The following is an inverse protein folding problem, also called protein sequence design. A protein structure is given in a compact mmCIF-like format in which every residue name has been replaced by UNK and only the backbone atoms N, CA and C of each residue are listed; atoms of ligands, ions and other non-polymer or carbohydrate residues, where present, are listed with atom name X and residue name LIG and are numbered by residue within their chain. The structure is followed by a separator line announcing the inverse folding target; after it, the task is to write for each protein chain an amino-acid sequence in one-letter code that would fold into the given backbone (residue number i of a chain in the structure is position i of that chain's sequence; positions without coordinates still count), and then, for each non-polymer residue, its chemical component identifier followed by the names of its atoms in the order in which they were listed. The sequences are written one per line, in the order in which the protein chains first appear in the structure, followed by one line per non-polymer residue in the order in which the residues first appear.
data_IF_931150738140
#
_entry.id   IF_931150738140
#
_cell.length_a   1.000
_cell.length_b   1.000
_cell.length_c   1.000
_cell.angle_alpha   90.00
_cell.angle_beta   90.00
_cell.angle_gamma   90.00
#
_symmetry.space_group_name_H-M   'P 1'
#
loop_
_entity.id
_entity.type
_entity.pdbx_description
1 polymer ?
#
# COMPACT_ATOMS: atom_id res chain seq x y z
N UNK A 1 -50.96 -58.55 25.86
CA UNK A 1 -50.97 -57.23 26.77
C UNK A 1 -50.11 -56.21 25.87
N UNK A 2 -51.06 -55.00 25.61
CA UNK A 2 -50.87 -53.81 24.85
C UNK A 2 -49.63 -53.15 25.16
N UNK A 3 -48.72 -52.37 24.03
CA UNK A 3 -48.54 -51.28 24.29
C UNK A 3 -47.86 -50.58 23.02
N UNK A 4 -48.39 -49.40 22.38
CA UNK A 4 -48.41 -48.45 21.36
C UNK A 4 -47.74 -47.57 21.19
N UNK A 5 -47.84 -48.04 19.54
CA UNK A 5 -47.20 -46.99 18.74
C UNK A 5 -47.10 -45.18 19.16
N UNK A 6 -46.60 -44.27 18.93
CA UNK A 6 -46.28 -43.11 18.51
C UNK A 6 -45.10 -42.53 17.51
N UNK A 7 -44.93 -42.65 16.72
CA UNK A 7 -45.19 -41.35 15.56
C UNK A 7 -44.60 -40.26 15.44
N UNK A 8 -43.63 -40.06 14.80
CA UNK A 8 -43.43 -39.02 13.77
C UNK A 8 -42.74 -37.96 14.40
N UNK A 9 -41.39 -37.68 13.54
CA UNK A 9 -41.01 -36.52 13.81
C UNK A 9 -40.78 -36.34 12.18
N UNK A 10 -41.11 -35.25 11.83
CA UNK A 10 -41.20 -34.21 10.74
C UNK A 10 -39.95 -33.61 11.03
N UNK A 11 -39.06 -33.10 9.90
CA UNK A 11 -37.67 -32.28 9.91
C UNK A 11 -38.51 -31.12 10.34
N UNK A 12 -37.49 -30.33 10.95
CA UNK A 12 -37.99 -28.87 11.21
C UNK A 12 -37.43 -28.09 10.19
N UNK A 13 -37.98 -27.12 9.53
CA UNK A 13 -38.22 -26.23 8.38
C UNK A 13 -36.86 -25.09 9.26
N UNK A 14 -35.68 -24.45 8.77
CA UNK A 14 -34.93 -23.60 9.23
C UNK A 14 -35.65 -22.41 8.92
N UNK A 15 -35.13 -21.71 9.79
CA UNK A 15 -35.90 -20.35 9.71
C UNK A 15 -35.26 -19.48 8.89
N UNK A 16 -36.47 -19.17 7.97
CA UNK A 16 -36.39 -18.08 6.91
C UNK A 16 -35.66 -16.65 7.43
N UNK A 17 -34.46 -16.36 7.20
CA UNK A 17 -34.30 -15.31 7.77
C UNK A 17 -34.36 -13.71 7.05
N UNK A 18 -35.45 -12.56 7.73
CA UNK A 18 -36.04 -12.07 6.55
C UNK A 18 -34.67 -10.60 5.85
N UNK A 19 -34.53 -10.71 4.96
CA UNK A 19 -33.39 -9.99 4.15
C UNK A 19 -33.49 -8.59 4.60
N UNK A 20 -33.57 -7.88 5.87
CA UNK A 20 -33.53 -7.01 6.43
C UNK A 20 -31.76 -6.09 6.49
N UNK A 21 -32.01 -5.78 5.32
CA UNK A 21 -30.75 -4.83 5.39
C UNK A 21 -30.50 -4.15 6.82
N UNK A 22 -29.27 -4.54 7.07
CA UNK A 22 -28.51 -4.38 8.66
C UNK A 22 -27.96 -2.65 7.69
N UNK A 23 -28.80 -1.62 8.50
CA UNK A 23 -28.03 -0.59 8.45
C UNK A 23 -26.71 0.00 8.97
N UNK A 24 -25.47 -0.32 8.48
CA UNK A 24 -24.25 0.11 9.26
C UNK A 24 -24.52 0.63 10.39
N UNK A 25 -23.76 0.63 11.79
CA UNK A 25 -23.96 1.14 13.09
C UNK A 25 -23.22 1.93 12.52
N UNK A 26 -23.51 3.29 12.55
CA UNK A 26 -22.73 4.92 12.06
C UNK A 26 -21.74 4.65 13.24
N UNK A 27 -20.58 4.56 12.57
CA UNK A 27 -19.23 4.54 13.43
C UNK A 27 -18.73 6.21 13.96
N UNK A 28 -18.27 6.55 14.73
CA UNK A 28 -17.92 7.68 14.97
C UNK A 28 -16.88 8.49 13.90
N UNK A 29 -17.24 9.39 13.52
CA UNK A 29 -16.53 9.84 12.27
C UNK A 29 -15.02 10.28 12.69
N UNK A 30 -14.33 9.63 12.18
CA UNK A 30 -12.73 10.08 12.60
C UNK A 30 -12.29 11.19 11.84
N UNK A 31 -11.63 12.45 12.74
CA UNK A 31 -11.23 13.43 12.37
C UNK A 31 -9.87 13.08 11.40
N UNK A 32 -9.98 13.97 10.10
CA UNK A 32 -9.24 14.30 9.46
C UNK A 32 -8.32 15.61 9.26
N UNK A 33 -7.05 15.83 8.97
CA UNK A 33 -6.55 16.66 8.53
C UNK A 33 -6.06 16.65 7.11
N UNK A 34 -6.09 17.18 6.17
CA UNK A 34 -5.31 17.27 4.84
C UNK A 34 -4.48 18.78 4.78
N UNK A 35 -3.46 18.57 4.22
CA UNK A 35 -2.40 19.44 4.37
C UNK A 35 -2.23 19.76 2.94
N UNK A 36 -2.40 21.19 2.19
CA UNK A 36 -2.37 21.43 0.80
C UNK A 36 -0.93 22.74 0.69
N UNK A 37 0.04 22.50 0.26
CA UNK A 37 1.02 23.58 -0.53
C UNK A 37 0.36 24.72 -0.85
N UNK A 38 -0.87 24.51 -1.71
CA UNK A 38 -1.61 25.65 -2.82
C UNK A 38 -1.24 25.33 -4.00
N UNK A 39 -0.47 23.94 -4.83
CA UNK A 39 0.38 24.16 -5.72
C UNK A 39 -0.92 23.53 -6.62
N UNK A 40 -0.91 23.70 -8.10
CA UNK A 40 -1.57 23.80 -8.81
C UNK A 40 -1.99 22.29 -9.22
N UNK A 41 -1.17 21.26 -9.30
CA UNK A 41 -0.81 20.22 -9.34
C UNK A 41 -1.88 18.95 -7.97
N UNK A 42 -1.92 19.45 -6.68
CA UNK A 42 -2.86 18.80 -6.27
C UNK A 42 -3.92 19.34 -6.12
N UNK A 43 -4.48 20.18 -6.36
CA UNK A 43 -6.40 20.31 -7.03
C UNK A 43 -6.27 19.61 -8.30
N UNK A 44 -5.53 19.71 -9.26
CA UNK A 44 -5.67 19.08 -10.31
C UNK A 44 -5.96 17.55 -10.38
N UNK A 45 -4.81 17.06 -9.76
CA UNK A 45 -4.43 15.65 -9.01
C UNK A 45 -5.11 15.00 -7.92
N UNK A 46 -6.09 15.80 -7.41
CA UNK A 46 -6.73 15.29 -6.11
C UNK A 46 -5.94 15.09 -4.70
N UNK A 47 -5.18 15.39 -4.91
CA UNK A 47 -4.39 14.79 -3.29
C UNK A 47 -3.78 16.09 -2.43
N UNK A 48 -3.68 15.59 -1.87
CA UNK A 48 -2.71 16.51 -0.03
C UNK A 48 -1.53 16.19 -0.42
N UNK A 49 -0.80 17.31 0.67
CA UNK A 49 1.21 16.37 0.71
C UNK A 49 0.79 15.38 2.21
N UNK A 50 0.47 16.27 2.62
CA UNK A 50 -0.07 14.77 3.77
C UNK A 50 -1.28 15.37 4.74
N UNK A 51 -2.14 14.05 5.19
CA UNK A 51 -3.18 14.16 5.68
C UNK A 51 -2.79 12.93 7.22
N UNK A 52 -3.78 13.21 8.45
CA UNK A 52 -3.81 12.63 9.30
C UNK A 52 -4.91 12.46 9.38
N UNK A 53 -5.42 10.89 9.67
CA UNK A 53 -6.51 10.58 10.67
C UNK A 53 -6.28 9.44 11.58
N UNK A 54 -6.93 10.26 12.83
CA UNK A 54 -6.61 9.54 14.21
C UNK A 54 -5.02 9.56 14.56
N UNK A 55 -4.59 8.56 14.75
CA UNK A 55 -2.68 8.32 14.88
C UNK A 55 -1.95 8.27 13.92
N UNK A 56 -2.62 8.14 12.85
CA UNK A 56 -1.96 7.80 11.67
C UNK A 56 -2.00 9.23 10.60
N UNK A 57 -0.33 9.51 10.75
CA UNK A 57 -0.04 10.62 9.54
C UNK A 57 0.50 10.04 8.50
N UNK A 58 0.08 10.45 7.40
CA UNK A 58 0.70 9.94 5.85
C UNK A 58 1.29 11.60 5.53
N UNK A 59 2.57 11.16 4.55
CA UNK A 59 3.00 11.89 3.73
C UNK A 59 3.03 11.37 1.80
N UNK A 60 2.64 12.30 1.12
CA UNK A 60 2.08 11.93 -0.20
C UNK A 60 3.64 11.53 -0.97
N UNK A 61 3.71 10.64 -1.72
CA UNK A 61 4.92 11.00 -2.46
C UNK A 61 5.70 12.14 -2.98
N UNK A 62 6.81 12.45 -2.47
CA UNK A 62 7.46 13.67 -2.40
C UNK A 62 8.61 13.82 -2.97
N UNK A 63 9.03 15.03 -4.23
CA UNK A 63 10.06 14.71 -4.81
C UNK A 63 10.95 16.27 -4.84
N UNK A 64 11.93 16.34 -4.36
CA UNK A 64 12.69 17.84 -4.39
C UNK A 64 12.95 18.73 -5.44
N UNK A 65 11.45 19.17 -5.08
CA UNK A 65 10.75 20.29 -6.44
C UNK A 65 10.25 21.60 -5.60
N UNK A 66 11.24 23.04 -6.07
CA UNK A 66 10.50 24.06 -5.24
C UNK A 66 9.07 24.48 -5.73
N UNK A 67 9.19 26.00 -5.47
CA UNK A 67 7.45 26.34 -5.75
C UNK A 67 7.50 26.90 -7.23
N UNK A 68 8.74 26.92 -7.95
CA UNK A 68 8.84 27.48 -9.17
C UNK A 68 9.10 26.26 -9.97
N UNK A 69 8.74 25.04 -9.57
CA UNK A 69 8.53 23.59 -9.86
C UNK A 69 10.29 23.32 -10.66
N UNK A 70 11.41 23.53 -9.97
CA UNK A 70 12.60 23.11 -10.01
C UNK A 70 13.15 22.11 -9.56
N UNK A 71 13.77 21.21 -10.33
CA UNK A 71 14.22 20.27 -9.10
C UNK A 71 15.33 20.66 -8.27
N UNK A 72 15.33 20.06 -7.18
CA UNK A 72 16.41 20.91 -5.75
C UNK A 72 17.33 19.92 -5.55
N UNK A 73 18.88 20.27 -6.12
CA UNK A 73 20.18 19.32 -5.72
C UNK A 73 19.86 18.20 -7.19
N UNK A 74 21.53 18.26 -7.88
CA UNK A 74 21.86 17.20 -8.57
C UNK A 74 22.35 15.92 -8.40
N UNK A 75 22.03 15.32 -6.68
CA UNK A 75 22.65 14.07 -6.42
C UNK A 75 21.39 13.48 -5.46
N UNK A 76 20.98 12.10 -5.72
CA UNK A 76 20.50 11.63 -4.81
C UNK A 76 20.18 12.34 -3.44
N UNK A 77 21.47 12.30 -2.66
CA UNK A 77 21.73 12.67 -1.09
C UNK A 77 21.06 13.94 -0.98
N UNK A 78 21.03 14.86 -2.19
CA UNK A 78 21.11 16.19 -1.90
C UNK A 78 19.40 16.59 -2.08
N UNK A 79 18.76 15.62 -2.99
CA UNK A 79 17.59 15.39 -3.30
C UNK A 79 16.45 14.75 -2.14
N UNK A 80 17.29 14.28 -1.23
CA UNK A 80 16.41 13.14 0.13
C UNK A 80 16.39 14.66 0.95
N UNK A 81 17.76 15.27 1.39
CA UNK A 81 17.23 16.20 2.10
C UNK A 81 16.32 17.11 2.15
N UNK A 82 16.23 17.72 0.54
CA UNK A 82 15.52 18.66 0.63
C UNK A 82 13.83 18.10 0.43
N UNK A 83 13.59 16.40 0.02
CA UNK A 83 12.57 16.19 0.61
C UNK A 83 12.07 16.17 1.51
N UNK A 84 13.44 15.55 2.48
CA UNK A 84 12.86 15.60 4.12
C UNK A 84 12.43 16.46 4.40
N UNK A 85 12.92 17.82 4.62
CA UNK A 85 12.29 19.20 4.53
C UNK A 85 11.21 19.51 4.90
N UNK A 86 10.79 18.80 2.98
CA UNK A 86 9.84 19.23 2.83
C UNK A 86 8.37 18.40 3.79
N UNK A 87 8.97 17.36 3.71
CA UNK A 87 8.23 16.30 4.55
C UNK A 87 7.91 16.90 6.17
N UNK A 88 8.99 17.10 6.73
CA UNK A 88 8.79 17.95 8.21
C UNK A 88 7.86 19.02 7.93
N UNK A 89 7.70 20.00 7.34
CA UNK A 89 6.65 20.81 7.28
C UNK A 89 5.50 20.42 7.03
N UNK A 90 4.89 19.56 6.10
CA UNK A 90 3.77 19.03 5.94
C UNK A 90 3.29 18.14 6.81
N UNK A 91 4.51 17.29 7.25
CA UNK A 91 3.32 16.41 8.26
C UNK A 91 3.41 17.26 9.77
N UNK A 92 4.03 18.23 9.86
CA UNK A 92 3.98 18.80 10.64
C UNK A 92 2.79 20.14 11.30
N UNK A 93 2.57 20.24 9.99
CA UNK A 93 0.81 20.91 9.97
C UNK A 93 0.11 20.17 9.76
N UNK A 94 -0.04 18.72 9.44
CA UNK A 94 -1.07 17.38 10.19
C UNK A 94 -0.79 17.29 11.33
N UNK A 95 0.09 17.97 12.05
CA UNK A 95 0.12 17.68 13.80
C UNK A 95 0.72 16.54 13.48
N UNK A 96 2.07 16.21 13.21
CA UNK A 96 2.63 14.80 13.29
C UNK A 96 3.89 15.08 13.79
N UNK A 97 4.71 14.14 13.79
CA UNK A 97 6.13 14.35 14.81
C UNK A 97 7.09 13.57 14.10
N UNK A 98 7.73 14.12 12.85
CA UNK A 98 8.86 13.53 12.77
C UNK A 98 9.61 12.38 12.83
N UNK A 99 9.97 12.70 13.98
CA UNK A 99 10.40 11.62 15.05
C UNK A 99 9.78 10.69 15.39
N UNK A 100 8.31 10.62 15.26
CA UNK A 100 7.26 9.36 14.88
C UNK A 100 7.28 8.42 13.93
N UNK A 101 7.72 8.61 12.74
CA UNK A 101 7.97 7.99 11.33
C UNK A 101 8.25 6.47 11.81
N UNK A 102 7.43 5.68 11.12
CA UNK A 102 7.35 4.31 11.20
C UNK A 102 7.94 3.07 10.11
N UNK A 103 7.52 4.08 8.73
CA UNK A 103 7.95 3.23 7.91
C UNK A 103 8.14 4.77 6.33
N UNK A 104 9.16 4.01 5.50
CA UNK A 104 9.30 4.85 4.54
C UNK A 104 9.43 4.11 3.07
N UNK A 105 8.66 4.19 2.08
CA UNK A 105 8.77 4.27 0.55
C UNK A 105 9.84 4.86 -0.39
N UNK A 106 10.65 4.18 -0.45
CA UNK A 106 11.94 5.20 -1.72
C UNK A 106 12.04 4.39 -2.81
N UNK A 107 11.15 5.29 -3.93
CA UNK A 107 11.22 5.12 -5.33
C UNK A 107 12.10 6.00 -6.26
N UNK A 108 13.05 5.13 -6.70
CA UNK A 108 14.39 5.79 -7.23
C UNK A 108 14.41 5.51 -8.60
N UNK A 109 15.25 6.79 -9.39
CA UNK A 109 14.75 6.17 -10.94
C UNK A 109 15.96 5.69 -12.06
N UNK A 110 16.97 5.42 -10.86
CA UNK A 110 18.21 5.00 -11.19
C UNK A 110 18.81 3.79 -10.11
N UNK A 111 18.88 2.77 -10.50
CA UNK A 111 19.41 1.73 -10.03
C UNK A 111 20.59 1.80 -8.86
N UNK A 112 21.81 2.36 -10.15
CA UNK A 112 23.49 2.78 -9.43
C UNK A 112 22.73 3.70 -8.35
N UNK A 113 22.43 4.05 -8.07
CA UNK A 113 22.59 5.36 -6.87
C UNK A 113 21.51 4.72 -5.35
N UNK A 114 21.19 3.46 -5.94
CA UNK A 114 20.25 2.88 -4.92
C UNK A 114 21.16 2.94 -3.22
N UNK A 115 21.76 2.28 -3.49
CA UNK A 115 22.95 2.09 -2.55
C UNK A 115 23.33 3.70 -1.48
N UNK A 116 23.40 4.27 -2.72
CA UNK A 116 23.46 5.57 -2.19
C UNK A 116 22.41 6.47 -1.12
N UNK A 117 21.07 6.05 -2.10
CA UNK A 117 20.08 6.79 -1.27
C UNK A 117 19.63 6.02 0.46
N UNK A 118 19.73 4.99 0.08
CA UNK A 118 19.30 4.06 1.50
C UNK A 118 20.64 4.45 2.01
N UNK A 119 21.63 4.58 2.46
CA UNK A 119 22.64 4.92 3.16
C UNK A 119 22.44 6.63 3.74
N UNK A 120 21.92 7.73 2.57
CA UNK A 120 21.79 8.64 2.73
C UNK A 120 20.68 8.71 3.73
N UNK A 121 19.50 8.04 3.23
CA UNK A 121 17.97 7.84 4.26
C UNK A 121 18.31 7.33 5.34
N UNK A 122 19.11 6.42 5.76
CA UNK A 122 19.40 5.50 7.08
C UNK A 122 20.11 6.48 7.98
N UNK A 123 21.31 7.50 7.12
CA UNK A 123 21.52 8.75 8.46
C UNK A 123 20.89 9.71 8.91
N UNK A 124 20.25 10.29 7.63
CA UNK A 124 18.88 11.11 7.99
C UNK A 124 17.69 10.22 9.18
N UNK A 125 17.55 9.24 9.05
CA UNK A 125 16.64 8.55 9.88
C UNK A 125 17.22 7.96 11.22
N UNK A 126 18.69 7.91 11.51
CA UNK A 126 19.53 7.69 12.38
C UNK A 126 18.35 7.79 13.98
N UNK A 127 18.10 6.79 14.74
CA UNK A 127 17.17 7.03 15.93
C UNK A 127 15.97 6.31 16.08
N UNK A 128 15.69 6.84 14.56
CA UNK A 128 14.33 6.50 14.42
C UNK A 128 13.95 5.37 13.89
N UNK A 129 15.16 5.03 12.67
CA UNK A 129 14.91 3.49 12.16
C UNK A 129 13.28 2.63 11.51
N UNK A 130 12.84 3.48 10.82
CA UNK A 130 11.60 2.88 10.19
C UNK A 130 11.86 1.88 9.27
N UNK A 131 10.72 1.12 9.26
CA UNK A 131 11.09 0.29 7.70
C UNK A 131 11.00 0.68 6.37
N UNK A 132 11.36 0.49 6.09
CA UNK A 132 12.60 0.90 4.96
C UNK A 132 12.12 0.05 3.70
N UNK A 133 11.38 0.38 2.79
CA UNK A 133 11.43 -0.10 0.91
C UNK A 133 11.99 0.58 0.13
N UNK A 134 13.10 0.20 -0.52
CA UNK A 134 13.45 0.68 -1.78
C UNK A 134 13.78 0.09 -2.61
N UNK A 135 13.18 0.96 -3.75
CA UNK A 135 12.94 0.21 -5.11
C UNK A 135 13.36 0.98 -6.08
N UNK A 136 13.95 0.28 -7.33
CA UNK A 136 13.89 0.96 -8.62
C UNK A 136 12.73 1.09 -9.42
N UNK A 137 12.53 2.18 -9.74
CA UNK A 137 11.28 2.43 -11.09
C UNK A 137 11.72 3.25 -12.19
N UNK A 138 11.17 3.33 -13.44
CA UNK A 138 11.39 3.89 -14.74
C UNK A 138 11.45 4.88 -14.64
N UNK A 139 10.89 5.51 -14.01
CA UNK A 139 10.80 7.36 -14.21
C UNK A 139 9.69 7.85 -13.17
N UNK A 140 10.29 9.07 -13.00
CA UNK A 140 9.31 10.32 -12.52
C UNK A 140 8.83 11.24 -13.32
N UNK A 141 8.01 12.24 -12.77
CA UNK A 141 7.28 12.92 -13.52
C UNK A 141 8.27 14.13 -14.51
N UNK A 142 9.43 14.20 -14.15
CA UNK A 142 10.53 14.56 -14.64
C UNK A 142 12.23 14.01 -13.85
N UNK A 143 12.75 14.10 -15.96
CA UNK A 143 13.74 13.41 -15.49
C UNK A 143 14.93 13.72 -14.73
N UNK A 144 15.09 14.73 -14.15
CA UNK A 144 15.67 15.55 -13.34
C UNK A 144 15.40 14.82 -11.77
N UNK A 145 14.92 14.13 -11.90
CA UNK A 145 14.02 13.37 -10.29
C UNK A 145 14.83 12.35 -9.98
N UNK A 146 15.33 12.20 -8.90
CA UNK A 146 15.82 10.48 -8.82
C UNK A 146 15.66 9.87 -8.09
N UNK A 147 14.46 10.44 -7.02
CA UNK A 147 14.15 9.67 -5.87
C UNK A 147 12.41 10.62 -5.67
N UNK A 148 11.66 9.67 -5.47
CA UNK A 148 10.55 10.16 -4.47
C UNK A 148 10.09 9.77 -3.28
N UNK A 149 9.79 9.58 -2.21
CA UNK A 149 9.89 9.36 -0.87
C UNK A 149 8.17 9.67 -0.85
N UNK A 150 7.65 8.37 0.23
CA UNK A 150 6.52 8.26 1.15
C UNK A 150 6.77 7.93 2.33
N UNK A 151 6.24 8.75 3.52
CA UNK A 151 6.46 8.61 4.82
C UNK A 151 4.68 8.48 5.55
N UNK A 152 5.36 7.34 6.34
CA UNK A 152 4.24 7.23 7.35
C UNK A 152 4.89 7.19 8.48
N UNK A 153 3.94 8.04 9.56
CA UNK A 153 4.26 8.32 11.10
C UNK A 153 2.83 8.17 12.17
N UNK A 154 3.06 7.26 13.36
CA UNK A 154 2.01 7.10 13.68
C UNK A 154 2.55 7.74 15.25
N UNK A 155 1.46 8.62 15.78
CA UNK A 155 1.75 9.25 16.88
C UNK A 155 1.85 8.49 18.27
N UNK A 156 3.49 9.19 19.04
CA UNK A 156 4.16 8.80 19.62
C UNK A 156 4.60 7.36 19.59
N UNK A 157 5.19 6.85 18.43
CA UNK A 157 5.66 6.00 18.01
C UNK A 157 7.17 6.26 18.01
N UNK A 158 7.75 7.01 18.44
CA UNK A 158 9.02 7.69 19.27
C UNK A 158 9.33 7.00 20.03
N UNK A 159 8.48 6.76 21.30
CA UNK A 159 8.15 6.55 22.77
C UNK A 159 7.51 4.77 22.68
N UNK A 160 6.89 4.58 22.27
CA UNK A 160 6.67 2.81 21.95
C UNK A 160 6.25 2.18 21.28
N UNK A 161 7.04 2.39 19.96
CA UNK A 161 7.27 1.60 18.53
C UNK A 161 7.97 0.34 18.88
N UNK A 162 7.80 -0.79 18.62
CA UNK A 162 9.22 -1.94 18.76
C UNK A 162 9.64 -1.63 17.05
N UNK A 163 11.04 -2.19 17.59
CA UNK A 163 12.02 -2.54 16.50
C UNK A 163 12.27 -3.62 16.64
N UNK A 164 11.93 -4.30 15.27
CA UNK A 164 12.81 -5.80 15.25
C UNK A 164 14.02 -5.64 14.18
N UNK A 165 15.02 -5.98 14.53
CA UNK A 165 16.17 -6.04 13.62
C UNK A 165 16.02 -7.17 12.91
N UNK A 166 16.57 -6.80 11.72
CA UNK A 166 16.49 -8.32 10.68
C UNK A 166 17.94 -7.92 9.46
N UNK A 167 19.07 -6.97 9.93
CA UNK A 167 20.10 -6.93 8.87
C UNK A 167 20.56 -8.17 8.13
N UNK A 168 19.95 -9.43 8.93
CA UNK A 168 20.71 -10.73 8.07
C UNK A 168 19.67 -10.23 6.68
N UNK A 169 18.27 -9.93 6.79
CA UNK A 169 17.68 -9.81 5.27
C UNK A 169 17.17 -8.52 4.54
N UNK A 170 17.69 -7.25 5.38
CA UNK A 170 17.55 -5.88 4.75
C UNK A 170 18.46 -5.37 4.84
N UNK A 171 18.74 -4.17 4.11
CA UNK A 171 20.21 -3.45 3.84
C UNK A 171 19.99 -2.16 4.54
N UNK A 172 18.42 -1.80 5.38
CA UNK A 172 18.38 -0.83 5.11
C UNK A 172 17.45 -0.32 6.13
N UNK A 173 17.35 0.54 7.23
CA UNK A 173 16.49 0.56 8.12
C UNK A 173 16.49 -0.68 9.55
N UNK A 174 15.35 -0.79 9.90
CA UNK A 174 14.86 -1.99 10.60
C UNK A 174 14.22 -3.28 9.86
N UNK A 175 13.84 -4.49 10.36
CA UNK A 175 13.57 -5.56 9.59
C UNK A 175 11.73 -5.15 9.80
N UNK A 176 11.70 -5.06 11.03
CA UNK A 176 9.94 -4.61 11.17
C UNK A 176 9.47 -3.28 12.16
N UNK A 177 8.87 -2.74 12.01
CA UNK A 177 8.36 -2.01 13.46
C UNK A 177 6.78 -2.36 13.66
N UNK A 178 6.80 -2.10 14.94
CA UNK A 178 5.76 -2.82 15.64
C UNK A 178 5.07 -1.36 16.39
N UNK A 179 3.86 -0.87 16.24
CA UNK A 179 3.09 -0.07 16.77
C UNK A 179 1.79 0.04 16.36
N UNK A 180 1.12 0.14 17.65
CA UNK A 180 -0.51 0.25 17.59
C UNK A 180 -0.95 -1.19 16.87
N UNK A 181 -0.22 -2.31 17.60
CA UNK A 181 -0.63 -3.47 16.75
C UNK A 181 -0.65 -3.73 15.68
N UNK A 182 0.04 -2.68 15.02
CA UNK A 182 0.15 -3.69 13.63
C UNK A 182 1.90 -3.83 13.58
N UNK A 183 1.95 -4.48 12.66
CA UNK A 183 3.72 -4.57 12.31
C UNK A 183 4.00 -4.42 11.02
N UNK A 184 4.84 -3.54 10.59
CA UNK A 184 5.10 -3.07 9.41
C UNK A 184 6.81 -3.55 9.10
N UNK A 185 6.78 -4.42 8.18
CA UNK A 185 7.81 -5.08 7.62
C UNK A 185 8.49 -4.20 6.18
N UNK A 186 9.84 -4.14 6.59
CA UNK A 186 10.66 -3.64 5.53
C UNK A 186 10.47 -4.53 4.44
N UNK A 187 11.33 -3.67 2.95
CA UNK A 187 11.71 -4.29 1.82
C UNK A 187 12.70 -5.83 2.08
N UNK A 188 12.12 -6.55 2.03
CA UNK A 188 13.29 -7.74 2.21
C UNK A 188 13.54 -8.27 1.18
N UNK A 189 15.02 -8.15 0.23
CA UNK A 189 15.57 -8.57 -0.80
C UNK A 189 16.07 -9.81 -0.90
N UNK A 190 15.51 -10.61 -1.93
CA UNK A 190 16.04 -12.60 -1.53
C UNK A 190 16.99 -12.02 -2.96
N UNK A 191 18.04 -13.13 -3.12
CA UNK A 191 18.61 -13.63 -4.03
C UNK A 191 18.67 -15.35 -4.37
N UNK A 192 18.53 -15.40 -5.33
CA UNK A 192 19.00 -17.19 -5.91
C UNK A 192 18.37 -16.72 -7.24
N UNK A 193 19.08 -18.13 -8.23
CA UNK A 193 18.78 -18.17 -9.51
C UNK A 193 17.33 -18.99 -9.89
N UNK A 194 16.66 -19.27 -8.08
CA UNK A 194 15.19 -20.08 -8.67
C UNK A 194 13.93 -18.98 -7.74
N UNK A 195 13.31 -18.31 -8.67
CA UNK A 195 12.14 -17.70 -8.07
C UNK A 195 11.26 -18.37 -7.01
N UNK A 196 11.25 -19.69 -6.93
CA UNK A 196 10.62 -20.45 -6.03
C UNK A 196 11.83 -20.23 -4.75
N UNK A 197 13.35 -20.38 -4.82
CA UNK A 197 13.79 -20.05 -3.93
C UNK A 197 13.73 -18.75 -3.09
N UNK A 198 13.60 -17.78 -3.95
CA UNK A 198 13.68 -16.09 -3.63
C UNK A 198 12.25 -15.89 -2.86
N UNK A 199 11.48 -17.02 -2.74
CA UNK A 199 10.22 -16.96 -2.66
C UNK A 199 10.10 -17.48 -1.19
N UNK A 200 10.50 -18.35 -1.19
CA UNK A 200 10.93 -19.07 0.11
C UNK A 200 11.78 -18.49 1.32
N UNK A 201 12.64 -17.42 0.65
CA UNK A 201 13.31 -16.81 1.59
C UNK A 201 12.91 -15.69 1.97
N UNK A 202 12.45 -15.10 0.99
CA UNK A 202 11.87 -13.70 1.41
C UNK A 202 10.41 -14.01 2.72
N UNK A 203 9.46 -15.12 2.33
CA UNK A 203 8.42 -15.77 2.75
C UNK A 203 9.01 -16.03 4.38
N UNK A 204 9.68 -16.97 4.40
CA UNK A 204 10.37 -17.38 5.45
C UNK A 204 10.84 -16.06 6.67
N UNK A 205 11.53 -15.03 5.86
CA UNK A 205 11.92 -13.66 6.73
C UNK A 205 10.76 -13.24 7.42
N UNK A 206 10.02 -12.59 5.93
CA UNK A 206 8.27 -12.45 6.79
C UNK A 206 7.65 -12.74 8.11
N UNK A 207 7.44 -14.28 8.12
CA UNK A 207 7.03 -14.89 8.97
C UNK A 207 7.78 -15.06 10.28
N UNK A 208 9.09 -14.98 9.47
CA UNK A 208 9.87 -14.95 11.44
C UNK A 208 9.61 -13.77 11.59
N UNK A 209 9.60 -12.38 11.33
CA UNK A 209 9.46 -10.71 11.37
C UNK A 209 8.23 -10.97 12.24
N UNK A 210 7.07 -11.53 11.46
CA UNK A 210 5.65 -11.44 12.31
C UNK A 210 5.85 -12.25 13.67
N UNK A 211 6.08 -13.63 14.05
CA UNK A 211 6.18 -13.82 14.87
C UNK A 211 7.63 -13.45 16.39
N UNK A 212 8.97 -12.60 15.34
CA UNK A 212 9.45 -12.07 16.58
C UNK A 212 8.58 -10.21 17.51
N UNK A 213 7.92 -10.18 16.04
CA UNK A 213 6.86 -9.09 16.72
C UNK A 213 5.64 -9.77 17.65
N UNK A 214 5.38 -10.72 18.07
CA UNK A 214 4.31 -11.86 18.61
C UNK A 214 3.21 -11.55 17.88
N UNK A 215 3.13 -11.26 16.45
CA UNK A 215 1.84 -12.27 15.89
C UNK A 215 1.98 -13.44 15.16
N UNK A 216 1.54 -13.67 14.43
CA UNK A 216 1.21 -15.36 13.45
C UNK A 216 1.46 -14.98 11.81
N UNK A 217 1.34 -15.79 11.32
CA UNK A 217 1.05 -15.76 9.83
C UNK A 217 -0.79 -15.59 9.57
N UNK A 218 -1.36 -15.59 10.63
CA UNK A 218 -3.02 -15.58 10.73
C UNK A 218 -3.30 -13.86 10.56
N UNK A 219 -2.32 -13.22 11.12
CA UNK A 219 -1.94 -12.02 11.55
C UNK A 219 -1.16 -11.34 10.09
N UNK A 220 -1.15 -11.67 8.94
CA UNK A 220 -0.48 -11.28 8.05
C UNK A 220 -1.56 -10.22 7.00
N UNK A 221 -2.35 -8.68 6.76
CA UNK A 221 -3.19 -8.56 6.28
C UNK A 221 -3.11 -8.39 4.38
N UNK A 222 -1.13 -7.93 4.16
CA UNK A 222 -0.78 -7.57 3.18
C UNK A 222 0.49 -8.25 2.33
N UNK A 223 0.85 -8.33 1.42
CA UNK A 223 2.23 -8.54 0.83
C UNK A 223 2.23 -7.90 -0.44
N UNK A 224 3.30 -7.59 -0.44
CA UNK A 224 3.52 -6.74 -2.21
C UNK A 224 5.16 -7.44 -2.71
N UNK A 225 5.36 -7.95 -3.66
CA UNK A 225 6.07 -8.35 -4.49
C UNK A 225 6.36 -7.27 -5.51
N UNK A 226 7.84 -6.92 -5.28
CA UNK A 226 8.57 -6.21 -6.45
C UNK A 226 9.46 -7.08 -7.48
N UNK A 227 9.19 -7.34 -8.67
CA UNK A 227 9.96 -8.37 -9.29
C UNK A 227 10.65 -7.69 -10.22
N UNK A 228 11.46 -8.13 -10.78
CA UNK A 228 12.71 -7.61 -12.04
C UNK A 228 12.54 -8.45 -13.06
N UNK A 229 11.75 -9.64 -12.64
CA UNK A 229 11.01 -10.47 -14.28
C UNK A 229 10.01 -10.96 -13.88
N UNK A 230 8.92 -9.89 -14.23
CA UNK A 230 7.49 -10.34 -14.23
C UNK A 230 6.91 -11.52 -14.99
N UNK A 231 7.84 -12.42 -16.01
CA UNK A 231 7.75 -13.83 -16.45
C UNK A 231 7.50 -14.81 -15.17
N UNK A 232 8.13 -14.55 -14.22
CA UNK A 232 8.16 -15.48 -13.27
C UNK A 232 6.81 -15.19 -11.97
N UNK A 233 6.34 -14.06 -12.12
CA UNK A 233 4.99 -14.26 -11.32
C UNK A 233 4.08 -14.90 -11.34
N UNK A 234 3.98 -16.09 -11.93
CA UNK A 234 3.13 -17.31 -11.83
C UNK A 234 4.10 -17.69 -10.87
N UNK A 235 4.93 -18.32 -11.32
CA UNK A 235 5.42 -19.40 -10.41
C UNK A 235 6.07 -18.41 -8.88
N UNK A 236 5.83 -17.43 -8.28
CA UNK A 236 6.11 -16.47 -7.39
C UNK A 236 4.72 -16.86 -6.76
N UNK A 237 3.94 -15.85 -7.02
CA UNK A 237 2.47 -16.54 -6.40
C UNK A 237 1.86 -18.06 -6.30
N UNK A 238 1.90 -18.97 -7.02
CA UNK A 238 2.02 -20.05 -6.59
C UNK A 238 2.66 -20.87 -5.37
N UNK A 239 3.90 -20.45 -5.70
CA UNK A 239 4.83 -20.73 -3.95
C UNK A 239 4.43 -20.21 -2.96
N UNK A 240 4.13 -18.70 -3.07
CA UNK A 240 3.33 -17.70 -1.87
C UNK A 240 2.33 -18.11 -1.33
N UNK A 241 1.01 -18.72 -2.21
CA UNK A 241 -0.02 -19.38 -2.24
C UNK A 241 0.22 -21.05 -1.13
N UNK A 242 1.00 -21.09 -1.38
CA UNK A 242 1.53 -22.98 -0.86
C UNK A 242 2.25 -22.79 0.67
N UNK A 243 2.97 -21.74 0.76
CA UNK A 243 3.07 -21.31 1.81
C UNK A 243 2.33 -20.89 2.95
N UNK A 244 1.22 -19.79 2.22
CA UNK A 244 0.30 -18.82 3.20
C UNK A 244 -0.59 -19.39 3.39
N UNK A 245 -1.22 -20.67 2.63
CA UNK A 245 -2.01 -21.52 2.64
C UNK A 245 -3.71 -20.95 2.79
N UNK A 246 -4.10 -20.71 4.31
CA UNK A 246 -5.58 -20.21 4.46
C UNK A 246 -5.17 -18.50 4.84
N UNK A 247 -4.43 -18.20 4.89
CA UNK A 247 -4.32 -16.66 5.96
C UNK A 247 -4.51 -15.66 4.89
N UNK A 248 -4.89 -15.80 3.41
CA UNK A 248 -5.42 -14.71 2.65
C UNK A 248 -5.07 -13.36 2.57
N UNK A 249 -3.60 -12.94 2.97
CA UNK A 249 -3.51 -11.87 2.99
C UNK A 249 -4.00 -11.08 1.25
N UNK A 250 -4.19 -9.78 1.50
CA UNK A 250 -3.78 -8.81 0.04
C UNK A 250 -3.01 -9.26 -0.60
N UNK A 251 -2.58 -8.93 -1.95
CA UNK A 251 -1.38 -9.37 -2.68
C UNK A 251 -1.21 -7.94 -3.96
N UNK A 252 -0.13 -7.40 -3.97
CA UNK A 252 0.50 -6.56 -4.92
C UNK A 252 1.76 -7.32 -5.41
N UNK A 253 1.32 -6.90 -6.99
CA UNK A 253 2.85 -7.99 -7.97
C UNK A 253 3.17 -6.16 -8.37
N UNK A 254 4.20 -6.06 -8.62
CA UNK A 254 4.61 -4.84 -9.38
C UNK A 254 6.19 -5.11 -10.10
N UNK A 255 6.18 -5.23 -11.85
CA UNK A 255 7.70 -5.64 -12.29
C UNK A 255 8.48 -4.13 -12.53
N UNK A 256 9.64 -4.00 -11.65
CA UNK A 256 11.13 -3.07 -11.71
C UNK A 256 11.98 -3.45 -12.24
N UNK A 257 12.71 -2.34 -12.77
CA UNK A 257 13.88 -2.58 -13.20
C UNK A 257 14.99 -3.71 -12.66
N UNK A 258 15.58 -4.21 -13.31
CA UNK A 258 16.63 -4.78 -12.70
C UNK A 258 17.38 -3.87 -11.28
N UNK A 259 17.53 -4.78 -10.54
CA UNK A 259 18.92 -4.48 -9.54
C UNK A 259 20.15 -4.40 -9.95
N UNK A 260 21.39 -3.74 -9.35
CA UNK A 260 22.65 -3.80 -9.64
C UNK A 260 22.99 -5.70 -9.50
N UNK A 261 22.31 -6.31 -8.45
CA UNK A 261 22.70 -7.36 -8.05
C UNK A 261 21.99 -8.42 -8.89
N UNK A 262 22.02 -8.93 -10.16
CA UNK A 262 21.47 -9.35 -10.94
C UNK A 262 20.60 -10.65 -10.07
N UNK A 263 20.85 -11.55 -8.83
CA UNK A 263 20.66 -12.78 -8.11
C UNK A 263 19.74 -11.88 -7.47
N UNK A 264 19.54 -10.90 -7.21
CA UNK A 264 18.42 -10.25 -6.89
C UNK A 264 16.83 -9.86 -7.49
N UNK A 265 16.39 -11.37 -7.32
CA UNK A 265 14.97 -11.12 -8.38
C UNK A 265 13.73 -10.69 -7.78
N UNK A 266 13.72 -10.40 -6.14
CA UNK A 266 12.52 -10.10 -5.88
C UNK A 266 13.20 -9.60 -4.21
N UNK A 267 12.04 -8.56 -3.99
CA UNK A 267 11.86 -7.47 -2.72
C UNK A 267 10.29 -7.66 -2.59
N UNK A 268 10.08 -8.02 -1.30
CA UNK A 268 9.09 -7.82 -0.49
C UNK A 268 9.01 -7.36 0.81
N UNK A 269 7.46 -6.14 0.53
CA UNK A 269 7.39 -4.95 1.94
C UNK A 269 5.60 -6.12 2.20
N UNK A 270 5.68 -6.31 3.66
CA UNK A 270 4.47 -6.76 4.01
C UNK A 270 4.24 -5.84 5.56
N UNK A 271 2.62 -6.24 5.91
CA UNK A 271 2.08 -5.75 6.61
C UNK A 271 1.19 -6.64 7.76
N UNK A 272 1.05 -6.59 8.79
CA UNK A 272 0.45 -7.58 9.58
C UNK A 272 -0.32 -6.64 10.56
N UNK A 273 -0.97 -7.10 11.16
CA UNK A 273 -2.18 -6.48 12.04
C UNK A 273 -2.64 -8.02 13.46
N UNK A 274 -1.55 -7.15 14.55
CA UNK A 274 -1.48 -8.34 15.93
C UNK A 274 -3.31 -8.97 16.30
N UNK A 275 -3.70 -10.19 16.04
CA UNK A 275 -4.76 -10.53 16.40
C UNK A 275 -6.35 -10.32 14.68
N UNK A 276 -5.70 -10.05 13.84
CA UNK A 276 -6.26 -9.70 12.43
C UNK A 276 -6.87 -10.89 11.97
N UNK A 277 -6.52 -12.35 12.45
CA UNK A 277 -6.65 -13.46 12.34
C UNK A 277 -8.56 -14.02 12.29
N UNK A 278 -8.87 -13.21 14.11
CA UNK A 278 -9.82 -13.78 14.34
C UNK A 278 -10.73 -12.38 14.24
N UNK A 279 -10.90 -11.06 13.16
CA UNK A 279 -10.91 -9.78 13.00
C UNK A 279 -11.45 -9.80 12.05
N UNK A 280 -10.38 -10.55 10.72
CA UNK A 280 -10.28 -10.18 9.38
C UNK A 280 -11.96 -10.35 8.67
N UNK A 281 -12.42 -9.61 7.53
CA UNK A 281 -13.16 -9.67 6.75
C UNK A 281 -12.81 -9.36 5.29
N UNK A 282 -13.05 -10.84 4.51
CA UNK A 282 -11.86 -10.81 3.67
C UNK A 282 -12.67 -10.60 1.94
N UNK A 283 -12.46 -10.33 1.18
CA UNK A 283 -13.29 -10.65 -0.12
C UNK A 283 -12.31 -11.07 -0.99
N UNK A 284 -13.05 -12.15 -2.11
CA UNK A 284 -11.92 -12.72 -2.80
C UNK A 284 -11.10 -11.73 -3.95
N UNK A 285 -10.04 -12.62 -4.01
CA UNK A 285 -9.02 -12.11 -5.66
C UNK A 285 -9.29 -12.55 -6.64
N UNK A 286 -9.61 -12.09 -7.68
CA UNK A 286 -10.17 -12.33 -8.91
C UNK A 286 -9.81 -13.52 -9.82
N UNK A 287 -8.29 -13.37 -9.46
CA UNK A 287 -7.23 -13.89 -9.74
C UNK A 287 -6.55 -14.85 -9.36
N UNK A 288 -6.22 -14.51 -8.26
CA UNK A 288 -5.34 -15.41 -6.91
C UNK A 288 -6.27 -15.65 -5.70
N UNK A 289 -6.76 -17.15 -6.00
CA UNK A 289 -7.88 -18.04 -5.06
C UNK A 289 -7.19 -17.93 -3.42
N UNK A 290 -5.87 -17.81 -3.66
CA UNK A 290 -4.68 -18.24 -2.19
C UNK A 290 -4.80 -16.38 -1.88
N UNK A 291 -5.48 -15.71 -2.39
CA UNK A 291 -5.07 -13.93 -1.90
C UNK A 291 -6.28 -13.49 -1.85
N UNK A 292 -6.16 -12.26 -0.97
CA UNK A 292 -7.56 -11.62 -0.90
C UNK A 292 -7.56 -10.44 -1.97
N UNK A 293 -9.06 -9.67 -2.37
CA UNK A 293 -8.74 -8.30 -3.17
C UNK A 293 -8.72 -7.66 -2.19
N UNK A 294 -9.47 -7.67 -1.07
CA UNK A 294 -9.01 -6.60 0.25
C UNK A 294 -9.16 -7.69 1.46
N UNK A 295 -8.75 -6.77 2.28
CA UNK A 295 -8.55 -7.35 3.80
C UNK A 295 -9.09 -6.24 4.61
N UNK A 296 -10.31 -6.43 5.83
CA UNK A 296 -10.62 -5.19 6.62
C UNK A 296 -10.32 -5.31 7.84
N UNK A 297 -9.48 -4.99 8.89
CA UNK A 297 -9.85 -5.08 10.32
C UNK A 297 -9.89 -3.94 11.18
N UNK A 298 -10.65 -4.28 11.54
CA UNK A 298 -11.80 -2.97 12.23
C UNK A 298 -11.98 -1.84 11.09
N UNK A 299 -10.96 -0.95 11.30
CA UNK A 299 -11.53 0.37 10.27
C UNK A 299 -10.85 0.40 9.24
N UNK A 300 -9.26 -0.50 9.45
CA UNK A 300 -8.47 -0.47 8.58
C UNK A 300 -8.22 -1.05 7.44
N UNK A 301 -8.62 -0.96 5.82
CA UNK A 301 -9.00 -1.53 4.64
C UNK A 301 -7.84 -1.61 3.83
N UNK A 302 -7.19 -2.77 3.91
CA UNK A 302 -6.61 -3.27 3.15
C UNK A 302 -6.76 -3.33 1.89
N UNK A 303 -5.88 -2.96 0.49
CA UNK A 303 -6.62 -3.62 -0.69
C UNK A 303 -5.41 -4.10 -1.55
N UNK A 304 -5.72 -5.31 -2.02
CA UNK A 304 -4.68 -5.60 -4.05
C UNK A 304 -4.35 -4.22 -4.69
N UNK A 305 -3.47 -4.49 -5.16
CA UNK A 305 -3.49 -3.54 -6.48
C UNK A 305 -5.01 -3.78 -7.41
N UNK A 306 -5.58 -2.79 -7.44
CA UNK A 306 -6.36 -2.99 -8.71
C UNK A 306 -6.37 -2.91 -10.24
N UNK A 307 -6.14 -4.06 -10.96
CA UNK A 307 -5.43 -4.05 -12.60
C UNK A 307 -6.85 -3.55 -13.49
N UNK A 308 -7.31 -3.19 -14.33
CA UNK A 308 -8.32 -3.45 -15.11
C UNK A 308 -8.97 -4.75 -15.77
N UNK A 309 -9.53 -5.32 -14.82
CA UNK A 309 -9.59 -7.26 -14.39
C UNK A 309 -10.91 -7.33 -14.40
N UNK A 310 -11.81 -7.91 -14.80
CA UNK A 310 -13.37 -8.32 -14.54
C UNK A 310 -13.09 -9.48 -13.55
N UNK A 311 -14.31 -9.80 -13.51
CA UNK A 311 -14.69 -11.51 -12.65
C UNK A 311 -14.07 -12.47 -12.86
N UNK A 312 -13.59 -12.45 -14.34
CA UNK A 312 -12.77 -13.59 -15.06
C UNK A 312 -11.31 -13.76 -15.55
N UNK A 313 -10.88 -12.32 -14.66
CA UNK A 313 -9.49 -11.98 -14.72
C UNK A 313 -9.07 -11.13 -16.09
N UNK A 314 -9.96 -11.03 -17.20
CA UNK A 314 -9.66 -10.79 -18.61
C UNK A 314 -9.33 -8.95 -17.88
N UNK A 315 -8.25 -8.44 -19.00
CA UNK A 315 -7.93 -7.17 -19.25
C UNK A 315 -9.50 -6.39 -19.91
N UNK A 316 -9.47 -5.46 -19.45
CA UNK A 316 -10.82 -4.52 -20.08
C UNK A 316 -10.27 -3.22 -20.45
N UNK A 317 -10.79 -2.68 -21.52
CA UNK A 317 -10.32 -1.57 -22.26
C UNK A 317 -8.70 -1.74 -22.64
N UNK A 318 -8.51 -2.61 -23.44
CA UNK A 318 -7.07 -2.72 -23.71
C UNK A 318 -6.62 -2.10 -25.00
N UNK A 319 -5.31 -0.94 -24.44
CA UNK A 319 -5.06 0.29 -25.31
C UNK A 319 -5.71 1.44 -25.05
N UNK A 320 -6.58 1.12 -24.28
CA UNK A 320 -7.22 2.78 -24.01
C UNK A 320 -6.76 3.23 -22.07
N UNK A 321 -5.84 3.85 -21.65
CA UNK A 321 -5.11 3.79 -20.67
C UNK A 321 -6.61 4.65 -19.59
N UNK A 322 -7.37 5.90 -20.71
CA UNK A 322 -8.17 6.43 -19.51
C UNK A 322 -9.43 5.60 -19.01
N UNK A 323 -9.99 4.52 -20.15
CA UNK A 323 -10.88 3.79 -19.87
C UNK A 323 -10.65 2.65 -18.81
N UNK A 324 -9.43 2.39 -18.74
CA UNK A 324 -8.66 1.12 -17.82
C UNK A 324 -8.42 2.01 -16.39
N UNK A 325 -8.35 3.19 -16.21
CA UNK A 325 -7.95 3.81 -15.21
C UNK A 325 -9.25 4.16 -14.18
N UNK A 326 -10.83 4.77 -14.89
CA UNK A 326 -11.99 4.62 -15.14
C UNK A 326 -12.45 3.43 -14.17
N UNK A 327 -12.14 1.95 -15.18
CA UNK A 327 -12.74 1.00 -14.59
C UNK A 327 -12.00 0.44 -13.15
N UNK A 328 -10.70 1.07 -13.09
CA UNK A 328 -9.63 0.59 -11.78
C UNK A 328 -10.06 1.25 -10.51
N UNK A 329 -11.03 2.23 -10.43
CA UNK A 329 -11.38 3.05 -9.40
C UNK A 329 -13.02 2.66 -9.47
N UNK A 330 -13.39 2.55 -10.46
CA UNK A 330 -14.68 1.97 -10.23
C UNK A 330 -14.93 0.78 -9.39
N UNK A 331 -13.81 -0.49 -9.66
CA UNK A 331 -13.90 -1.71 -8.97
C UNK A 331 -13.27 -0.93 -7.34
N UNK A 332 -12.33 -0.31 -7.45
CA UNK A 332 -11.81 0.05 -5.93
C UNK A 332 -13.17 0.56 -5.38
N UNK A 333 -14.13 1.47 -6.01
CA UNK A 333 -15.35 1.86 -5.03
C UNK A 333 -16.45 0.81 -4.53
N UNK A 334 -16.76 -0.01 -5.63
CA UNK A 334 -17.65 -1.57 -5.50
C UNK A 334 -17.14 -2.26 -4.16
N UNK A 335 -15.60 -2.65 -4.57
CA UNK A 335 -14.74 -3.43 -3.51
C UNK A 335 -15.18 -2.42 -1.94
N UNK A 336 -14.89 -1.48 -1.75
CA UNK A 336 -15.22 -0.80 -0.42
C UNK A 336 -16.41 -0.73 0.15
N UNK A 337 -17.65 -0.24 -0.88
CA UNK A 337 -18.86 -0.50 -0.45
C UNK A 337 -19.00 -1.94 0.05
N UNK A 338 -18.41 -3.22 -0.47
CA UNK A 338 -18.95 -4.45 0.32
C UNK A 338 -18.21 -4.20 1.63
N UNK A 339 -17.38 -3.38 1.90
CA UNK A 339 -16.79 -3.75 3.36
C UNK A 339 -17.52 -2.07 4.09
N UNK A 340 -18.64 -1.39 3.82
CA UNK A 340 -19.04 -0.74 4.25
C UNK A 340 -17.96 0.53 4.35
N UNK A 341 -17.69 0.90 3.21
CA UNK A 341 -16.60 2.43 3.19
C UNK A 341 -16.85 2.64 1.80
N UNK A 342 -16.54 3.51 1.39
CA UNK A 342 -16.26 4.26 -0.04
C UNK A 342 -15.08 4.90 -0.41
N UNK A 343 -14.96 5.83 -1.71
CA UNK A 343 -13.70 6.64 -1.86
C UNK A 343 -13.34 7.55 -1.48
N UNK A 344 -14.71 8.20 -0.79
CA UNK A 344 -14.35 9.35 0.68
C UNK A 344 -13.62 8.58 1.60
N UNK A 345 -13.27 7.04 2.21
CA UNK A 345 -12.42 6.85 2.94
C UNK A 345 -11.37 6.39 2.62
N UNK A 346 -11.02 6.53 1.41
CA UNK A 346 -9.36 6.75 0.85
C UNK A 346 -8.34 7.64 1.47
N UNK A 347 -7.45 6.90 1.79
CA UNK A 347 -6.45 7.77 2.75
C UNK A 347 -5.26 8.08 2.15
N UNK A 348 -5.01 6.88 1.39
CA UNK A 348 -3.61 6.90 0.59
C UNK A 348 -3.97 6.06 -0.71
N UNK A 349 -3.54 6.35 -1.59
CA UNK A 349 -3.76 5.83 -2.92
C UNK A 349 -2.02 5.72 -4.02
N UNK A 350 -1.94 4.67 -4.74
CA UNK A 350 -1.05 4.78 -5.50
C UNK A 350 -1.19 4.66 -6.96
N UNK A 351 -0.77 4.96 -8.00
CA UNK A 351 -0.41 4.73 -9.52
C UNK A 351 0.28 4.32 -10.04
N UNK A 352 0.62 3.18 -10.44
CA UNK A 352 1.41 2.34 -10.95
C UNK A 352 1.14 1.94 -12.51
N UNK A 353 2.16 3.00 -13.65
CA UNK A 353 1.71 2.79 -14.93
C UNK A 353 2.48 2.41 -15.71
N UNK A 354 2.79 1.77 -16.60
CA UNK A 354 3.74 1.26 -17.31
C UNK A 354 4.50 2.55 -18.26
N UNK A 355 5.87 2.80 -18.22
CA UNK A 355 6.41 3.38 -19.05
C UNK A 355 5.46 3.82 -20.76
N UNK A 356 5.62 5.33 -20.70
CA UNK A 356 5.11 5.75 -22.15
C UNK A 356 3.71 6.22 -21.84
N UNK A 357 2.84 5.74 -20.71
CA UNK A 357 1.26 6.20 -20.39
C UNK A 357 1.16 7.80 -20.10
N UNK A 358 -0.03 8.29 -20.85
CA UNK A 358 -0.21 9.60 -20.36
C UNK A 358 -0.74 9.64 -19.11
N UNK A 359 -0.19 10.79 -18.30
CA UNK A 359 -0.72 10.96 -17.01
C UNK A 359 -1.92 11.72 -16.79
N UNK A 360 -2.25 12.37 -18.11
CA UNK A 360 -3.20 13.38 -17.86
C UNK A 360 -4.63 13.00 -17.37
N UNK A 361 -5.13 11.98 -17.40
CA UNK A 361 -6.43 11.84 -16.50
C UNK A 361 -6.15 11.91 -14.94
N UNK A 362 -5.20 11.08 -14.82
CA UNK A 362 -4.54 11.55 -12.81
C UNK A 362 -4.28 12.82 -12.34
N UNK A 363 -4.15 13.72 -13.63
CA UNK A 363 -3.60 15.26 -13.18
C UNK A 363 -4.85 16.42 -13.75
N UNK A 364 -5.94 15.90 -13.97
CA UNK A 364 -6.52 16.68 -14.03
C UNK A 364 -7.92 16.50 -14.77
N UNK A 365 -8.10 15.36 -16.27
CA UNK A 365 -8.34 15.16 -17.42
C UNK A 365 -9.77 14.22 -16.61
N UNK A 366 -9.67 13.61 -15.47
CA UNK A 366 -10.85 12.21 -15.16
C UNK A 366 -11.84 12.86 -14.36
N UNK A 367 -12.88 12.17 -14.30
CA UNK A 367 -14.48 12.80 -13.56
C UNK A 367 -13.99 13.11 -12.08
N UNK A 368 -12.88 13.58 -11.62
CA UNK A 368 -13.08 14.05 -10.34
C UNK A 368 -13.06 13.01 -9.23
N UNK A 369 -12.58 12.03 -9.19
CA UNK A 369 -11.91 11.13 -7.89
C UNK A 369 -11.03 11.79 -6.97
N UNK A 370 -11.90 11.36 -5.99
CA UNK A 370 -11.05 11.92 -4.80
C UNK A 370 -11.38 13.42 -4.75
N UNK A 371 -11.99 13.77 -5.17
CA UNK A 371 -11.87 15.97 -5.07
C UNK A 371 -12.36 16.03 -4.07
N UNK A 372 -13.40 15.46 -3.30
CA UNK A 372 -13.38 15.82 -2.17
C UNK A 372 -12.91 15.55 -1.05
N UNK A 373 -12.13 14.44 -1.22
CA UNK A 373 -11.35 14.22 0.16
C UNK A 373 -9.70 14.20 -0.08
N UNK A 374 -9.38 14.14 -1.09
CA UNK A 374 -7.55 13.95 -1.25
C UNK A 374 -6.79 13.52 -0.80
N UNK A 375 -7.16 11.84 -0.59
CA UNK A 375 -5.08 11.15 -0.12
C UNK A 375 -4.54 11.77 -0.19
N UNK A 376 -3.53 10.85 0.06
CA UNK A 376 -1.97 11.12 0.06
C UNK A 376 -2.26 10.47 -1.34
N UNK A 377 -1.34 10.59 -2.30
CA UNK A 377 -0.99 10.63 -3.54
C UNK A 377 0.56 9.88 -3.82
N UNK A 378 0.80 8.47 -5.44
CA UNK A 378 2.10 8.57 -5.61
C UNK A 378 1.63 8.05 -7.13
N UNK A 379 2.90 8.81 -7.78
CA UNK A 379 2.15 8.10 -9.17
C UNK A 379 3.79 7.75 -9.91
N UNK A 380 4.29 6.34 -10.16
CA UNK A 380 5.37 5.78 -10.80
C UNK A 380 5.17 4.89 -11.79
N UNK A 381 6.27 5.28 -12.73
CA UNK A 381 5.81 4.10 -13.98
C UNK A 381 6.99 2.94 -13.43
N UNK A 382 6.29 1.83 -13.47
CA UNK A 382 6.81 0.80 -13.29
C UNK A 382 7.45 -0.16 -14.88
N UNK A 383 8.26 -1.05 -14.72
CA UNK A 383 8.33 -1.49 -16.26
C UNK A 383 7.14 -2.80 -17.02
N UNK A 384 6.28 -3.02 -16.21
CA UNK A 384 5.38 -3.82 -16.11
C UNK A 384 3.88 -4.21 -15.39
N UNK A 385 3.34 -4.62 -15.56
CA UNK A 385 1.88 -5.36 -15.19
C UNK A 385 2.14 -6.92 -15.13
N UNK A 386 1.34 -7.95 -14.71
CA UNK A 386 1.15 -9.23 -14.67
C UNK A 386 1.34 -9.19 -16.54
N UNK A 387 -0.29 -8.83 -16.81
CA UNK A 387 -0.32 -8.78 -17.90
C UNK A 387 0.21 -7.33 -19.17
N UNK A 388 0.48 -7.38 -20.51
CA UNK A 388 0.80 -6.72 -21.21
C UNK A 388 -0.08 -5.93 -21.62
N UNK A 389 -1.37 -6.30 -21.69
CA UNK A 389 -2.73 -5.08 -21.51
C UNK A 389 -3.12 -3.82 -20.78
N UNK A 390 -2.06 -4.64 -19.42
CA UNK A 390 -2.64 -3.96 -18.37
C UNK A 390 -1.64 -2.41 -18.50
N UNK A 391 -2.43 -1.39 -18.76
CA UNK A 391 -1.20 -0.23 -18.81
C UNK A 391 -1.58 0.53 -17.17
N UNK A 392 -2.17 0.59 -16.32
CA UNK A 392 -2.29 1.33 -14.85
C UNK A 392 -2.84 -0.15 -14.32
N UNK A 393 -2.28 0.10 -13.21
CA UNK A 393 -2.80 -0.53 -11.56
C UNK A 393 -2.98 0.21 -10.41
N UNK A 394 -3.86 -0.32 -9.70
CA UNK A 394 -4.37 1.65 -8.37
C UNK A 394 -4.55 0.61 -6.93
N UNK A 395 -3.61 0.47 -6.64
CA UNK A 395 -3.43 0.57 -4.78
C UNK A 395 -4.11 1.60 -3.90
N UNK A 396 -4.84 1.24 -3.10
CA UNK A 396 -5.63 2.13 -1.94
C UNK A 396 -5.20 1.96 -0.48
N UNK A 397 -5.22 2.64 0.63
CA UNK A 397 -5.25 1.96 1.99
C UNK A 397 -6.65 3.21 2.25
N UNK A 398 -7.93 2.32 2.58
CA UNK A 398 -8.74 3.33 3.06
C UNK A 398 -8.94 2.90 5.09
N UNK A 399 -9.97 4.39 5.56
CA UNK A 399 -9.59 3.95 7.33
C UNK A 399 -11.21 4.13 6.85
N UNK A 400 -12.48 3.05 7.16
CA UNK A 400 -13.86 3.88 7.48
C UNK A 400 -14.18 4.81 8.30
N UNK A 401 -14.61 5.85 7.45
CA UNK A 401 -15.42 7.05 8.15
C UNK A 401 -14.05 8.15 8.39
N UNK A 402 -13.44 7.86 7.49
CA UNK A 402 -12.25 9.35 6.99
C UNK A 402 -12.75 10.26 6.38
N UNK A 403 -13.87 9.86 5.58
CA UNK A 403 -14.27 10.40 4.34
C UNK A 403 -15.34 12.02 5.20
N UNK A 404 -15.72 11.68 6.62
CA UNK A 404 -16.68 12.49 6.76
C UNK A 404 -16.54 14.14 7.38
N UNK A 405 -15.75 14.29 8.27
CA UNK A 405 -14.87 15.51 9.29
C UNK A 405 -13.45 15.54 8.40
N UNK A 406 -13.28 16.87 7.54
CA UNK A 406 -12.17 17.02 7.16
C UNK A 406 -11.84 18.52 7.09
N UNK A 407 -10.62 18.40 8.05
CA UNK A 407 -10.12 20.20 8.39
C UNK A 407 -9.06 20.04 6.87
N UNK A 408 -9.36 21.44 6.49
CA UNK A 408 -7.67 21.52 5.44
C UNK A 408 -7.37 22.49 6.13
N UNK A 409 -5.47 22.43 5.85
CA UNK A 409 -4.55 23.42 5.97
C UNK A 409 -3.99 23.79 5.06
N UNK A 410 -3.05 24.61 4.84
CA UNK A 410 -2.52 24.97 3.58
C UNK A 410 -0.95 25.20 4.56
N UNK A 411 -0.17 25.23 3.68
CA UNK A 411 1.36 25.38 4.40
C UNK A 411 2.13 26.35 3.05
N UNK A 412 3.10 26.86 3.29
CA UNK A 412 3.80 27.76 2.73
C UNK A 412 5.48 26.83 2.36
N UNK A 413 5.34 26.07 1.47
CA UNK A 413 6.88 25.15 1.04
C UNK A 413 6.52 25.50 -0.89
#
# INVERSE_FOLDING_TARGET
MTISAHSGCSPASDPIIPGGAIKPKLMPSQHRINVSSGRPLEGLAHYSRALRVGAVVLQSGTTAIDREGNVLGDTVTAQIEAILKLARDSMGAAQGVFEDVVRARLYVTDNTVLDEAGRAFDRAFAGINPAIMLVPICQLARPAQLIEIELEAVDGAAATAQHIDASECVDYGTGAVVVGGRILVGGIASSSTSATAQTDQALNAVLSLLDRAGGTSDDLVGIKFFVTDISRSAEIISRAGSILGSVKPTVTIIGIPPLLDAEVGLIVEAEGVIGAGRRRLNTPHPRFPAFSRSVRVDEHIYLSNFEPLNESASVQHAGDWAAQIDYCIENLGSTLEQLGASLDDVVMRRFFTRAGAEMNRVYGEGPGWFAATRPTALGCRIVSHLDDESLISVEAHALRGAGENIDWRTIDV
#
